data_IF_631677706642
#
_entry.id   IF_631677706642
#
_cell.length_a   1.000
_cell.length_b   1.000
_cell.length_c   1.000
_cell.angle_alpha   90.00
_cell.angle_beta   90.00
_cell.angle_gamma   90.00
#
_symmetry.space_group_name_H-M   'P 1'
#
loop_
_entity.id
_entity.type
_entity.pdbx_description
1 polymer ?
#
# COMPACT_ATOMS: atom_id res chain seq x y z
N UNK A 1 11.90 -8.17 1.69
CA UNK A 1 12.53 -8.40 2.80
C UNK A 1 11.93 -7.80 3.54
N UNK A 2 11.21 -7.72 4.88
CA UNK A 2 10.60 -6.60 5.66
C UNK A 2 11.85 -6.24 6.57
N UNK A 3 12.18 -5.38 5.88
CA UNK A 3 13.71 -4.42 6.84
C UNK A 3 13.48 -4.39 7.96
N UNK A 4 13.67 -4.73 9.36
CA UNK A 4 13.68 -4.53 10.17
C UNK A 4 14.42 -3.44 10.84
N UNK A 5 13.73 -2.24 11.09
CA UNK A 5 14.78 -0.86 11.29
C UNK A 5 14.78 -1.07 13.18
N UNK A 6 16.40 -1.18 13.64
CA UNK A 6 16.90 -0.91 14.72
C UNK A 6 16.89 0.30 15.34
N UNK A 7 16.92 1.47 14.65
CA UNK A 7 17.00 2.95 15.06
C UNK A 7 15.72 3.00 16.59
N UNK A 8 15.82 4.19 17.47
CA UNK A 8 14.77 4.49 18.23
C UNK A 8 13.81 5.29 17.42
N UNK A 9 12.45 4.36 17.54
CA UNK A 9 11.25 4.98 16.98
C UNK A 9 11.01 6.87 16.74
N UNK A 10 10.96 6.91 15.21
CA UNK A 10 11.03 8.05 14.71
C UNK A 10 9.52 8.33 14.56
N UNK A 11 9.56 9.76 14.92
CA UNK A 11 7.91 10.79 15.13
C UNK A 11 7.42 10.87 13.35
N UNK A 12 6.99 10.70 12.61
CA UNK A 12 6.99 11.03 11.51
C UNK A 12 5.54 10.12 10.43
N UNK A 13 6.17 9.65 9.35
CA UNK A 13 5.60 8.37 8.79
C UNK A 13 5.86 7.20 9.72
N UNK A 14 4.85 6.15 10.31
CA UNK A 14 5.33 5.32 11.18
C UNK A 14 4.65 4.10 10.35
N UNK A 15 5.21 3.23 9.76
CA UNK A 15 4.59 1.87 8.94
C UNK A 15 4.45 0.15 9.94
N UNK A 16 3.57 0.10 10.32
CA UNK A 16 3.57 -1.21 10.95
C UNK A 16 2.51 -2.39 10.43
N UNK A 17 3.45 -3.70 10.43
CA UNK A 17 2.92 -4.92 9.58
C UNK A 17 2.98 -5.92 10.69
N UNK A 18 1.62 -6.59 10.72
CA UNK A 18 1.26 -7.80 11.51
C UNK A 18 1.14 -9.00 10.78
N UNK A 19 1.31 -9.81 11.34
CA UNK A 19 0.87 -11.45 10.80
C UNK A 19 0.42 -11.78 12.00
N UNK A 20 -0.81 -12.85 11.77
CA UNK A 20 -1.16 -13.47 12.50
C UNK A 20 -1.38 -14.94 11.80
N UNK A 21 -1.11 -16.44 12.79
CA UNK A 21 -1.35 -17.27 12.45
C UNK A 21 -2.67 -17.90 12.90
N UNK A 22 -3.42 -18.70 12.86
CA UNK A 22 -4.57 -19.21 13.24
C UNK A 22 -4.98 -20.36 12.90
N UNK A 23 -4.82 -21.62 13.01
CA UNK A 23 -4.85 -23.15 12.90
C UNK A 23 -4.33 -22.90 11.32
N UNK A 24 -3.17 -22.90 11.52
CA UNK A 24 -2.43 -22.75 9.81
C UNK A 24 -3.01 -21.81 8.72
N UNK A 25 -4.09 -20.78 8.93
CA UNK A 25 -4.04 -19.86 8.25
C UNK A 25 -3.49 -18.51 8.78
N UNK A 26 -2.68 -17.91 7.32
CA UNK A 26 -2.11 -16.33 7.91
C UNK A 26 -2.94 -15.52 7.14
N UNK A 27 -3.03 -14.88 8.13
CA UNK A 27 -3.33 -13.04 7.89
C UNK A 27 -3.06 -12.12 8.27
N UNK A 28 -2.51 -10.95 7.28
CA UNK A 28 -1.86 -10.39 7.29
C UNK A 28 -2.61 -8.58 7.65
N UNK A 29 -1.78 -7.59 8.41
CA UNK A 29 -2.43 -6.08 8.17
C UNK A 29 -1.01 -5.35 8.38
N UNK A 30 -1.33 -3.92 7.25
CA UNK A 30 -0.57 -3.05 7.17
C UNK A 30 -1.15 -2.14 7.68
N UNK A 31 -0.79 -0.74 8.29
CA UNK A 31 -1.32 0.45 8.48
C UNK A 31 0.07 1.33 8.65
N UNK A 32 -0.31 2.83 8.20
CA UNK A 32 0.36 3.67 8.15
C UNK A 32 -0.22 4.62 9.65
N UNK A 33 0.83 5.16 10.21
CA UNK A 33 0.56 5.95 11.67
C UNK A 33 1.23 7.26 11.30
N UNK A 34 0.75 8.67 11.28
CA UNK A 34 1.19 9.70 10.84
C UNK A 34 1.33 10.58 11.64
N UNK A 35 2.17 11.29 12.22
CA UNK A 35 2.37 12.10 13.17
C UNK A 35 2.99 13.38 12.86
N UNK A 36 2.18 14.31 13.17
CA UNK A 36 2.25 15.80 12.55
C UNK A 36 2.95 15.27 10.96
N UNK A 37 1.81 15.20 10.35
CA UNK A 37 1.91 14.94 8.89
C UNK A 37 1.66 16.47 7.90
N UNK A 38 2.88 16.30 6.68
CA UNK A 38 2.84 17.67 5.57
C UNK A 38 1.76 17.23 5.37
N UNK A 39 1.56 18.47 4.23
CA UNK A 39 -0.44 18.19 3.48
C UNK A 39 0.56 17.24 2.53
N UNK A 40 1.34 16.93 1.76
CA UNK A 40 2.27 16.19 1.08
C UNK A 40 1.67 14.85 1.36
N UNK A 41 2.28 14.39 2.53
CA UNK A 41 1.95 13.32 3.44
C UNK A 41 0.65 12.88 3.29
N UNK A 42 -0.35 13.67 4.05
CA UNK A 42 -1.82 13.20 3.72
C UNK A 42 -2.10 13.33 2.76
N UNK A 43 -1.74 14.26 1.71
CA UNK A 43 -2.89 13.82 0.26
C UNK A 43 -2.18 12.48 -0.41
N UNK A 44 -0.88 12.49 0.00
CA UNK A 44 -0.90 11.08 -0.67
C UNK A 44 -1.30 9.51 0.04
N UNK A 45 -1.57 9.75 1.16
CA UNK A 45 -2.26 8.71 2.33
C UNK A 45 -3.13 8.85 1.58
N UNK A 46 -4.45 9.79 1.58
CA UNK A 46 -5.34 9.58 1.32
C UNK A 46 -5.93 8.94 -0.44
N UNK A 47 -4.53 9.89 -1.25
CA UNK A 47 -4.69 8.91 -2.72
C UNK A 47 -4.61 7.69 -2.50
N UNK A 48 -3.58 6.98 -1.30
CA UNK A 48 -3.88 6.14 -1.47
C UNK A 48 -4.20 4.65 -0.76
N UNK A 49 -5.44 5.23 0.14
CA UNK A 49 -6.07 4.85 0.52
C UNK A 49 -7.30 4.31 -0.36
N UNK A 50 -8.03 5.71 -1.37
CA UNK A 50 -8.69 5.51 -2.40
C UNK A 50 -8.19 4.55 -3.46
N UNK A 51 -7.19 4.43 -4.00
CA UNK A 51 -6.76 3.73 -4.75
C UNK A 51 -6.69 2.32 -3.92
N UNK A 52 -6.63 1.78 -3.06
CA UNK A 52 -6.33 0.82 -2.70
C UNK A 52 -7.94 0.20 -2.39
N UNK A 53 -8.70 0.67 -2.21
CA UNK A 53 -10.00 0.40 -2.28
C UNK A 53 -10.65 -0.30 -3.45
N UNK A 54 -10.29 1.28 -4.25
CA UNK A 54 -10.83 0.63 -6.07
C UNK A 54 -9.92 -0.60 -6.61
N UNK A 55 -8.48 -0.71 -5.79
CA UNK A 55 -7.59 -2.01 -6.20
C UNK A 55 -8.29 -3.07 -6.23
N UNK A 56 -9.30 -3.20 -4.33
CA UNK A 56 -9.29 -4.30 -4.25
C UNK A 56 -11.22 -4.72 -5.25
N UNK A 57 -11.60 -3.46 -5.19
CA UNK A 57 -12.68 -3.73 -6.31
C UNK A 57 -12.83 -4.19 -7.53
N UNK A 58 -11.38 -4.29 -7.92
CA UNK A 58 -11.29 -4.49 -9.40
C UNK A 58 -10.63 -6.23 -9.66
N UNK A 59 -10.04 -6.84 -8.06
CA UNK A 59 -9.84 -7.76 -7.99
C UNK A 59 -10.95 -8.88 -8.33
N UNK A 60 -11.52 -9.42 -9.22
CA UNK A 60 -12.82 -10.11 -9.74
C UNK A 60 -12.30 -11.74 -10.28
N UNK A 61 -13.43 -12.43 -9.91
CA UNK A 61 -13.10 -13.81 -10.85
C UNK A 61 -12.96 -13.74 -12.23
N UNK A 62 -11.73 -14.48 -12.53
CA UNK A 62 -11.42 -14.35 -13.56
C UNK A 62 -10.28 -13.76 -14.37
N UNK A 63 -10.00 -12.11 -13.47
CA UNK A 63 -8.99 -11.07 -13.67
C UNK A 63 -7.44 -12.17 -13.36
N UNK A 64 -6.74 -11.68 -14.41
CA UNK A 64 -5.25 -11.99 -14.50
C UNK A 64 -4.52 -11.29 -13.40
N UNK A 65 -3.30 -11.81 -12.81
CA UNK A 65 -2.48 -11.47 -11.75
C UNK A 65 -2.41 -9.75 -12.45
N UNK A 66 -1.42 -10.00 -13.89
CA UNK A 66 -1.16 -9.35 -14.10
C UNK A 66 -1.59 -8.18 -15.28
N UNK A 67 -3.05 -8.65 -15.42
CA UNK A 67 -3.63 -7.56 -16.25
C UNK A 67 -3.98 -6.77 -14.93
N UNK A 68 -4.85 -7.54 -13.74
CA UNK A 68 -4.82 -6.08 -12.50
C UNK A 68 -3.86 -5.54 -11.92
N UNK A 69 -2.54 -5.83 -12.00
CA UNK A 69 -1.25 -5.36 -11.85
C UNK A 69 -1.10 -3.98 -12.89
N UNK A 70 -1.18 -4.13 -14.22
CA UNK A 70 -1.43 -3.31 -15.07
C UNK A 70 -2.71 -2.37 -15.08
N UNK A 71 -3.84 -2.26 -14.58
CA UNK A 71 -4.78 -1.66 -14.47
C UNK A 71 -4.39 -0.51 -13.71
N UNK A 72 -3.69 -1.25 -12.58
CA UNK A 72 -3.22 -0.33 -11.09
C UNK A 72 -2.52 0.72 -11.56
N UNK A 73 -1.36 0.34 -12.22
CA UNK A 73 -0.16 1.40 -12.78
C UNK A 73 -1.03 2.16 -13.76
N UNK A 74 -2.13 1.61 -14.68
CA UNK A 74 -2.38 2.44 -15.81
C UNK A 74 -3.07 3.84 -14.88
N UNK A 75 -4.01 3.48 -13.84
CA UNK A 75 -4.61 3.83 -12.73
C UNK A 75 -4.06 5.49 -12.65
N UNK A 76 -2.71 4.99 -11.68
CA UNK A 76 -1.68 5.97 -10.76
C UNK A 76 -1.16 7.19 -12.01
N UNK A 77 -0.61 6.24 -12.95
CA UNK A 77 0.10 7.06 -14.26
C UNK A 77 -0.94 8.44 -14.58
N UNK A 78 -2.50 8.15 -15.02
CA UNK A 78 -3.22 8.97 -15.15
C UNK A 78 -3.46 9.92 -14.04
N UNK A 79 -3.65 9.84 -13.14
CA UNK A 79 -4.27 10.51 -11.88
C UNK A 79 -3.17 10.67 -10.98
N UNK A 80 -2.14 9.93 -10.89
CA UNK A 80 -0.97 10.60 -9.71
C UNK A 80 0.69 10.37 -10.53
N UNK A 81 0.94 10.83 -11.90
CA UNK A 81 1.80 10.30 -12.61
C UNK A 81 3.01 10.60 -11.77
N UNK A 82 3.45 11.85 -10.82
CA UNK A 82 4.48 12.02 -9.91
C UNK A 82 4.69 10.81 -8.79
N UNK A 83 3.73 10.11 -8.72
CA UNK A 83 3.51 8.51 -7.89
C UNK A 83 4.06 7.52 -8.55
N UNK A 84 4.18 6.98 -9.43
CA UNK A 84 3.85 5.96 -10.78
C UNK A 84 5.31 5.16 -10.62
N UNK A 85 6.49 5.65 -10.25
CA UNK A 85 7.34 4.84 -10.28
C UNK A 85 8.04 4.65 -8.32
N UNK A 86 6.95 5.20 -7.63
CA UNK A 86 7.00 5.15 -5.81
C UNK A 86 6.35 3.67 -5.90
N UNK A 87 5.44 2.94 -6.73
CA UNK A 87 4.66 2.08 -6.16
C UNK A 87 5.48 1.07 -5.60
N UNK A 88 5.68 -0.09 -4.88
CA UNK A 88 5.69 -1.51 -5.10
C UNK A 88 5.75 -2.02 -5.87
N UNK A 89 6.20 -3.08 -6.36
CA UNK A 89 6.89 -3.76 -7.61
C UNK A 89 5.61 -4.97 -7.53
N UNK A 90 5.70 -5.48 -6.56
CA UNK A 90 4.77 -6.73 -6.20
C UNK A 90 3.26 -5.94 -5.44
N UNK A 91 2.58 -6.77 -5.93
CA UNK A 91 1.02 -6.34 -5.10
C UNK A 91 0.57 -7.36 -4.47
N UNK A 92 0.89 -7.64 -3.53
CA UNK A 92 0.97 -9.10 -2.14
C UNK A 92 2.10 -9.78 -1.67
#
# INVERSE_FOLDING_TARGET
>A
MLNFDDNPLHYGVIVCSLGVRYRSYCSNVIRTLLVNPTKEQSDNYEYLHTLFEWAIGEMKPGITFSDFFHSVLSKVEKERPDLSDKLVKPFG
#
